data_IF_229860313645
#
_entry.id   IF_229860313645
#
_cell.length_a   1.000
_cell.length_b   1.000
_cell.length_c   1.000
_cell.angle_alpha   90.00
_cell.angle_beta   90.00
_cell.angle_gamma   90.00
#
_symmetry.space_group_name_H-M   'P 1'
#
loop_
_entity.id
_entity.type
_entity.pdbx_description
1 polymer ?
#
# COMPACT_ATOMS: atom_id res chain seq x y z
N UNK A 1 23.01 -6.63 27.95
CA UNK A 1 24.45 -5.94 27.22
C UNK A 1 24.38 -4.54 26.40
N UNK A 2 25.15 -3.96 26.99
CA UNK A 2 25.03 -2.36 26.82
C UNK A 2 25.32 -2.91 25.28
N UNK A 3 24.85 -1.88 24.66
CA UNK A 3 24.95 -1.30 23.19
C UNK A 3 26.07 -0.90 23.04
N UNK A 4 26.71 -0.06 23.84
CA UNK A 4 28.04 0.25 23.11
C UNK A 4 29.07 -0.40 23.26
N UNK A 5 28.95 -1.75 23.27
CA UNK A 5 29.74 -2.86 23.48
C UNK A 5 29.30 -3.77 22.31
N UNK A 6 28.50 -3.38 21.76
CA UNK A 6 28.46 -4.20 20.77
C UNK A 6 28.38 -3.32 19.21
N UNK A 7 28.48 -2.36 19.55
CA UNK A 7 28.54 -1.13 18.39
C UNK A 7 29.40 0.15 19.08
N UNK A 8 30.65 0.07 18.64
CA UNK A 8 31.66 0.54 19.74
C UNK A 8 32.42 1.66 18.61
N UNK A 9 32.67 2.76 19.35
CA UNK A 9 32.54 4.03 18.81
C UNK A 9 33.78 4.29 17.74
N UNK A 10 34.74 3.59 17.70
CA UNK A 10 35.92 3.55 16.24
C UNK A 10 35.09 3.31 14.94
N UNK A 11 33.76 1.93 15.52
CA UNK A 11 32.93 1.94 14.20
C UNK A 11 31.75 2.70 14.15
N UNK A 12 31.37 4.02 14.54
CA UNK A 12 30.48 5.33 14.29
C UNK A 12 31.19 6.15 13.55
N UNK A 13 32.67 6.61 14.17
CA UNK A 13 33.53 7.02 13.33
C UNK A 13 33.96 7.08 12.30
N UNK A 14 34.02 6.21 11.88
CA UNK A 14 34.39 4.95 10.37
C UNK A 14 33.02 5.70 9.13
N UNK A 15 31.81 6.28 9.81
CA UNK A 15 30.78 6.73 8.74
C UNK A 15 30.64 8.16 9.76
N UNK A 16 30.87 8.71 10.41
CA UNK A 16 30.89 10.07 11.33
C UNK A 16 30.75 11.36 10.38
N UNK A 17 31.52 10.71 9.26
CA UNK A 17 32.01 12.17 8.09
C UNK A 17 31.01 12.28 7.05
N UNK A 18 30.44 11.40 6.96
CA UNK A 18 29.31 11.18 5.81
C UNK A 18 28.00 12.15 5.59
N UNK A 19 28.04 12.97 4.61
CA UNK A 19 27.14 14.13 4.08
C UNK A 19 26.55 13.80 2.84
N UNK A 20 25.17 13.35 2.83
CA UNK A 20 24.18 12.63 1.50
C UNK A 20 23.46 13.38 0.91
N UNK A 21 23.56 14.39 1.32
CA UNK A 21 22.98 15.32 0.44
C UNK A 21 23.43 16.57 0.18
N UNK A 22 24.28 16.73 -0.11
CA UNK A 22 25.53 17.45 -0.88
C UNK A 22 24.26 17.96 -2.02
N UNK A 23 24.03 16.96 -3.23
CA UNK A 23 23.84 17.12 -4.33
C UNK A 23 22.08 17.66 -4.06
N UNK A 24 21.59 17.84 -3.25
CA UNK A 24 20.36 17.96 -2.41
C UNK A 24 20.09 19.25 -1.98
N UNK A 25 21.05 19.61 -1.62
CA UNK A 25 21.12 21.05 -0.91
C UNK A 25 21.40 21.82 -2.38
N UNK A 26 22.22 21.52 -3.10
CA UNK A 26 22.65 22.50 -4.42
C UNK A 26 21.60 22.33 -5.43
N UNK A 27 20.89 21.24 -5.29
CA UNK A 27 19.50 21.29 -6.12
C UNK A 27 18.58 22.44 -5.82
N UNK A 28 18.37 22.04 -4.10
CA UNK A 28 17.47 23.29 -3.76
C UNK A 28 17.89 24.85 -3.84
N UNK A 29 19.14 25.17 -3.96
CA UNK A 29 19.87 26.32 -4.22
C UNK A 29 19.69 26.47 -5.90
N UNK A 30 20.07 25.68 -6.95
CA UNK A 30 19.40 25.88 -7.83
C UNK A 30 17.98 26.49 -8.37
N UNK A 31 16.92 25.42 -7.71
CA UNK A 31 15.65 25.74 -7.67
C UNK A 31 15.40 27.37 -7.16
N UNK A 32 16.01 27.48 -5.97
CA UNK A 32 16.06 28.85 -5.34
C UNK A 32 16.31 30.11 -6.39
N UNK A 33 17.45 30.01 -7.03
CA UNK A 33 17.88 31.26 -8.13
C UNK A 33 17.17 31.06 -9.23
N UNK A 34 16.56 29.94 -9.68
CA UNK A 34 15.57 29.46 -10.65
C UNK A 34 13.90 30.00 -10.16
N UNK A 35 13.46 30.22 -8.75
CA UNK A 35 12.07 30.86 -8.10
C UNK A 35 12.86 32.64 -8.22
N UNK A 36 13.83 33.01 -8.34
CA UNK A 36 14.34 34.16 -8.08
C UNK A 36 14.05 34.59 -9.27
N UNK A 37 14.58 34.24 -10.60
CA UNK A 37 14.92 34.54 -11.88
C UNK A 37 13.34 35.14 -12.59
N UNK A 38 12.98 36.69 -12.49
CA UNK A 38 12.47 37.61 -13.21
C UNK A 38 11.76 37.35 -14.70
N UNK A 39 13.23 36.99 -15.98
CA UNK A 39 12.86 36.63 -16.64
C UNK A 39 11.91 35.68 -17.56
N UNK A 40 12.00 35.14 -18.80
CA UNK A 40 11.34 33.99 -19.02
C UNK A 40 12.21 32.46 -19.51
N UNK A 41 11.05 31.53 -18.88
CA UNK A 41 11.68 30.28 -18.48
C UNK A 41 12.99 29.91 -19.59
N UNK A 42 12.47 30.30 -20.69
CA UNK A 42 13.51 29.77 -21.84
C UNK A 42 14.61 30.49 -21.90
N UNK A 43 15.10 31.57 -21.04
CA UNK A 43 15.84 32.55 -20.99
C UNK A 43 16.92 31.68 -19.69
N UNK A 44 16.23 31.16 -18.77
CA UNK A 44 17.22 30.72 -17.58
C UNK A 44 18.35 29.86 -17.63
N UNK A 45 19.41 30.08 -17.67
CA UNK A 45 21.40 29.37 -17.48
C UNK A 45 21.12 29.23 -16.08
N UNK A 46 21.33 27.74 -15.47
CA UNK A 46 22.22 27.19 -14.19
C UNK A 46 23.32 28.05 -14.64
N UNK A 47 23.29 28.74 -12.89
CA UNK A 47 24.90 29.12 -13.40
C UNK A 47 25.76 28.13 -12.94
N UNK A 48 27.46 28.28 -13.91
CA UNK A 48 28.35 27.55 -13.99
C UNK A 48 28.82 26.94 -12.79
N UNK A 49 29.02 27.86 -11.37
CA UNK A 49 29.18 27.62 -10.33
C UNK A 49 28.50 26.53 -9.91
N UNK A 50 27.48 27.12 -10.01
CA UNK A 50 26.22 25.60 -9.31
C UNK A 50 25.89 24.18 -10.15
N UNK A 51 26.32 24.39 -10.87
CA UNK A 51 26.53 22.96 -11.91
C UNK A 51 27.45 22.14 -11.78
N UNK A 52 29.15 22.81 -11.46
CA UNK A 52 30.29 22.32 -11.05
C UNK A 52 30.16 22.19 -9.55
N UNK A 53 29.27 22.97 -8.58
CA UNK A 53 28.76 22.38 -7.44
C UNK A 53 28.06 21.06 -7.07
N UNK A 54 27.24 21.09 -8.34
CA UNK A 54 26.14 19.54 -8.18
C UNK A 54 27.19 18.24 -8.73
N UNK A 55 27.93 18.24 -9.84
CA UNK A 55 28.64 17.51 -10.07
C UNK A 55 29.24 17.30 -9.12
N UNK A 56 30.39 17.79 -8.45
CA UNK A 56 31.49 17.41 -7.23
C UNK A 56 30.17 17.15 -6.09
N UNK A 57 29.57 17.59 -5.68
CA UNK A 57 27.89 16.86 -4.37
C UNK A 57 28.69 15.40 -5.14
N UNK A 58 27.41 15.03 -6.43
CA UNK A 58 27.10 13.73 -6.61
C UNK A 58 28.01 13.12 -6.32
N UNK A 59 29.31 13.19 -6.95
CA UNK A 59 30.65 12.35 -6.90
C UNK A 59 31.20 12.20 -5.33
N UNK A 60 31.16 12.75 -4.42
CA UNK A 60 30.86 13.08 -3.11
C UNK A 60 29.92 12.34 -1.98
N UNK A 61 28.71 12.27 -2.97
CA UNK A 61 27.18 11.52 -2.34
C UNK A 61 27.57 10.56 -2.77
N UNK A 62 28.42 9.88 -3.77
CA UNK A 62 28.44 8.79 -3.84
C UNK A 62 29.45 7.67 -3.37
N UNK A 63 30.78 8.50 -2.52
CA UNK A 63 31.21 7.57 -1.96
C UNK A 63 31.24 7.73 -0.49
N UNK A 64 30.15 8.60 -0.12
CA UNK A 64 29.50 8.36 1.03
C UNK A 64 28.69 7.48 1.63
N UNK A 65 27.92 7.30 -0.01
CA UNK A 65 26.88 6.60 0.03
C UNK A 65 27.79 5.00 0.19
N UNK A 66 28.35 4.51 0.06
CA UNK A 66 29.34 3.77 0.11
C UNK A 66 29.94 2.97 1.22
N UNK A 67 30.53 4.12 1.81
CA UNK A 67 30.79 4.38 3.52
C UNK A 67 30.11 4.18 4.78
N UNK A 68 28.69 4.92 4.17
CA UNK A 68 27.37 4.55 4.88
C UNK A 68 27.15 3.07 5.01
N UNK A 69 27.15 2.74 3.28
CA UNK A 69 26.08 1.07 3.51
C UNK A 69 27.22 0.02 3.96
N UNK A 70 28.71 0.41 3.92
CA UNK A 70 29.30 -0.68 5.10
C UNK A 70 28.62 -0.68 6.53
N UNK A 71 29.37 0.91 7.19
CA UNK A 71 29.01 1.03 8.46
C UNK A 71 27.31 0.40 8.78
N UNK A 72 26.34 0.52 7.99
CA UNK A 72 25.20 -0.01 8.05
C UNK A 72 24.85 -1.38 8.21
N UNK A 73 25.60 -1.80 7.78
CA UNK A 73 25.61 -3.18 8.09
C UNK A 73 26.04 -3.99 9.24
N UNK A 74 27.36 -2.75 9.51
CA UNK A 74 28.37 -2.94 11.26
C UNK A 74 27.13 -3.11 12.20
N UNK A 75 26.49 -1.51 11.73
CA UNK A 75 25.20 -1.17 12.61
C UNK A 75 24.07 -2.02 12.92
N UNK A 76 23.54 -2.53 11.55
CA UNK A 76 22.71 -3.94 11.81
C UNK A 76 23.07 -5.20 12.66
N UNK A 77 24.15 -5.69 12.65
CA UNK A 77 24.90 -6.54 12.67
C UNK A 77 24.73 -6.14 14.29
N UNK A 78 25.12 -5.39 14.72
CA UNK A 78 25.00 -4.96 16.49
C UNK A 78 23.29 -4.54 16.68
N UNK A 79 22.17 -4.20 15.64
CA UNK A 79 21.16 -4.31 16.23
C UNK A 79 20.37 -6.05 16.59
N UNK A 80 20.89 -6.75 15.48
CA UNK A 80 20.64 -7.91 15.44
C UNK A 80 21.39 -8.83 17.06
N UNK A 81 22.47 -8.70 17.26
CA UNK A 81 22.99 -9.40 18.24
C UNK A 81 22.44 -8.61 19.61
N UNK A 82 22.02 -7.11 19.79
CA UNK A 82 21.61 -6.88 21.15
C UNK A 82 20.28 -6.93 20.77
N UNK A 83 19.18 -7.31 19.75
CA UNK A 83 17.67 -8.04 19.80
C UNK A 83 17.55 -9.35 20.54
N UNK A 84 18.86 -9.75 20.08
CA UNK A 84 19.08 -11.38 20.47
C UNK A 84 19.75 -11.59 22.15
N UNK A 85 20.14 -10.53 22.20
CA UNK A 85 20.43 -10.39 24.08
C UNK A 85 19.07 -10.48 24.68
N UNK A 86 18.63 -8.99 24.02
CA UNK A 86 17.42 -8.95 24.99
C UNK A 86 15.95 -10.19 24.68
N UNK A 87 16.34 -11.01 23.92
CA UNK A 87 15.41 -11.92 23.67
C UNK A 87 15.49 -12.94 24.50
N UNK A 88 17.09 -13.29 24.21
CA UNK A 88 17.46 -14.14 25.18
C UNK A 88 17.17 -13.94 27.30
N UNK A 89 17.31 -12.84 27.48
CA UNK A 89 16.68 -11.99 28.25
C UNK A 89 15.58 -12.23 28.83
N UNK A 90 14.40 -12.51 27.66
CA UNK A 90 13.23 -12.52 27.89
C UNK A 90 12.56 -10.63 27.97
N UNK A 91 13.22 -9.76 27.68
CA UNK A 91 13.46 -8.26 27.57
C UNK A 91 12.56 -7.77 26.34
N UNK A 92 12.27 -8.68 25.63
CA UNK A 92 11.21 -7.99 24.48
C UNK A 92 9.49 -8.54 24.81
N UNK A 93 8.83 -7.24 24.41
CA UNK A 93 7.36 -6.95 24.37
C UNK A 93 6.66 -7.41 23.44
N UNK A 94 6.23 -8.07 23.07
CA UNK A 94 5.10 -8.17 22.03
C UNK A 94 3.83 -6.85 21.94
N UNK A 95 3.58 -6.18 21.08
CA UNK A 95 2.23 -5.28 21.17
C UNK A 95 0.95 -5.89 20.39
N UNK A 96 -0.03 -5.32 21.47
CA UNK A 96 -0.89 -6.15 21.36
C UNK A 96 -2.10 -5.24 20.39
N UNK A 97 -3.48 -5.21 20.03
CA UNK A 97 -4.02 -4.51 18.97
C UNK A 97 -3.80 -4.67 17.38
N UNK A 98 -3.14 -5.68 17.14
CA UNK A 98 -3.39 -6.58 15.92
C UNK A 98 -4.51 -7.20 15.43
N UNK A 99 -5.14 -7.55 16.13
CA UNK A 99 -6.36 -8.34 15.79
C UNK A 99 -7.06 -8.09 14.81
N UNK A 100 -7.14 -8.76 13.81
CA UNK A 100 -8.33 -7.93 12.51
C UNK A 100 -7.66 -7.23 11.89
N UNK A 101 -6.05 -6.82 12.16
CA UNK A 101 -5.40 -5.62 11.54
C UNK A 101 -4.45 -6.40 10.15
N UNK A 102 -3.93 -5.53 9.63
CA UNK A 102 -2.84 -6.36 8.46
C UNK A 102 -1.44 -5.22 8.42
N UNK A 103 -0.82 -5.32 9.73
CA UNK A 103 0.09 -4.78 10.05
C UNK A 103 1.79 -5.11 9.82
N UNK A 104 2.35 -5.03 8.61
CA UNK A 104 3.20 -6.29 8.89
C UNK A 104 4.40 -6.67 9.51
N UNK A 105 4.54 -5.21 9.79
CA UNK A 105 5.87 -4.87 10.40
C UNK A 105 5.89 -4.94 11.92
N UNK A 106 4.46 -5.17 12.80
CA UNK A 106 4.25 -5.02 14.09
C UNK A 106 4.15 -6.83 14.31
N UNK A 107 3.46 -7.28 13.02
CA UNK A 107 3.53 -8.99 12.66
C UNK A 107 4.71 -9.61 12.98
N UNK A 108 5.55 -9.06 12.43
CA UNK A 108 6.99 -9.34 12.17
C UNK A 108 7.87 -9.07 13.41
N UNK A 109 7.67 -8.13 14.70
CA UNK A 109 8.06 -8.11 15.79
C UNK A 109 7.40 -9.20 16.52
N UNK A 110 6.23 -8.88 16.74
CA UNK A 110 5.23 -10.57 17.77
C UNK A 110 6.15 -11.39 17.05
N UNK A 111 6.54 -12.10 16.18
CA UNK A 111 6.72 -12.90 15.33
C UNK A 111 8.30 -13.34 16.05
N UNK A 112 8.66 -12.12 15.71
CA UNK A 112 10.45 -12.46 16.36
C UNK A 112 10.03 -12.90 17.82
N UNK A 113 9.70 -12.05 18.59
CA UNK A 113 9.53 -12.08 20.26
C UNK A 113 9.32 -13.41 20.53
N UNK A 114 8.38 -14.13 19.51
CA UNK A 114 7.85 -15.48 19.88
C UNK A 114 9.11 -16.25 19.29
N UNK A 115 10.11 -15.97 18.99
CA UNK A 115 11.24 -16.70 17.97
C UNK A 115 10.44 -17.60 16.41
N UNK A 116 9.85 -16.91 16.05
CA UNK A 116 9.32 -17.44 14.54
C UNK A 116 10.81 -16.41 13.68
N UNK A 117 10.90 -17.07 13.11
CA UNK A 117 12.18 -15.91 12.13
C UNK A 117 11.95 -16.11 11.09
N UNK A 118 10.80 -15.37 10.09
CA UNK A 118 10.16 -15.24 8.77
C UNK A 118 11.52 -14.13 8.31
N UNK A 119 12.50 -15.01 7.51
CA UNK A 119 14.20 -14.09 7.01
C UNK A 119 13.34 -12.58 6.38
N UNK A 120 12.35 -12.40 5.57
CA UNK A 120 12.52 -11.04 4.67
C UNK A 120 11.78 -10.43 5.92
N UNK A 121 10.94 -10.50 6.71
CA UNK A 121 10.57 -10.05 7.85
C UNK A 121 11.14 -9.42 9.30
N UNK A 122 11.85 -10.12 9.07
CA UNK A 122 13.12 -9.37 9.67
C UNK A 122 14.01 -8.89 9.28
N UNK A 123 14.55 -8.93 8.19
CA UNK A 123 15.46 -8.00 7.46
C UNK A 123 14.46 -6.59 7.51
N UNK A 124 13.79 -6.52 7.23
CA UNK A 124 13.07 -5.68 6.83
C UNK A 124 12.96 -4.71 8.79
N UNK A 125 12.76 -5.52 9.67
CA UNK A 125 12.32 -4.75 10.69
C UNK A 125 14.04 -3.78 11.02
N UNK A 126 14.83 -4.96 11.44
CA UNK A 126 16.54 -4.88 11.03
C UNK A 126 16.85 -3.53 10.55
N UNK A 127 16.28 -3.08 8.79
CA UNK A 127 16.60 -2.13 8.46
C UNK A 127 15.90 -0.88 8.94
N UNK A 128 14.68 -1.33 9.50
CA UNK A 128 13.64 0.13 9.77
C UNK A 128 14.40 0.82 11.06
N UNK A 129 15.13 -0.28 12.14
CA UNK A 129 15.85 -0.07 13.25
C UNK A 129 16.80 0.70 12.85
N UNK A 130 17.76 0.60 11.96
CA UNK A 130 19.07 0.73 11.08
C UNK A 130 18.90 2.18 10.70
N UNK A 131 17.53 2.82 10.59
CA UNK A 131 17.41 4.28 10.36
C UNK A 131 18.38 4.90 11.47
N UNK A 132 17.92 4.84 12.21
CA UNK A 132 18.59 5.46 14.08
C UNK A 132 20.01 5.39 13.74
N UNK A 133 20.42 4.92 12.76
CA UNK A 133 22.43 5.52 12.66
C UNK A 133 21.94 6.71 11.67
N UNK A 134 21.09 6.62 10.60
CA UNK A 134 21.03 8.00 9.88
C UNK A 134 20.74 9.23 10.63
N UNK A 135 19.56 8.95 11.40
CA UNK A 135 19.09 10.16 12.12
C UNK A 135 20.26 10.47 13.22
N UNK A 136 20.89 9.90 13.70
CA UNK A 136 22.47 9.86 14.54
C UNK A 136 23.51 10.90 13.53
N UNK A 137 23.30 10.69 12.60
CA UNK A 137 24.35 11.37 11.55
C UNK A 137 23.92 12.64 11.64
N UNK A 138 22.58 12.60 11.17
CA UNK A 138 21.81 13.96 10.36
C UNK A 138 21.77 15.27 11.70
N UNK A 139 21.53 14.58 12.74
CA UNK A 139 21.68 15.70 14.38
C UNK A 139 22.43 15.57 15.12
N UNK A 140 23.57 14.96 14.98
CA UNK A 140 25.02 15.22 15.38
C UNK A 140 25.70 16.71 14.98
N UNK A 141 25.39 17.50 13.63
CA UNK A 141 25.49 18.69 13.29
C UNK A 141 24.27 19.99 13.26
N UNK A 142 24.13 19.95 14.50
CA UNK A 142 22.49 20.88 14.79
C UNK A 142 23.23 22.25 13.95
N UNK A 143 24.23 22.85 13.75
CA UNK A 143 24.79 24.04 12.77
C UNK A 143 24.27 24.35 11.71
N UNK A 144 24.17 22.41 10.81
CA UNK A 144 24.09 22.60 9.37
C UNK A 144 23.02 23.79 8.97
N UNK A 145 22.20 23.69 9.09
CA UNK A 145 20.52 24.70 9.18
C UNK A 145 21.49 26.09 8.59
N UNK A 146 21.86 26.67 9.77
CA UNK A 146 22.13 27.89 9.86
C UNK A 146 23.45 28.07 9.01
N UNK A 147 24.13 27.01 9.34
CA UNK A 147 25.29 27.22 7.85
C UNK A 147 24.86 27.12 6.22
N UNK A 148 23.49 26.17 5.82
CA UNK A 148 23.17 26.00 4.64
C UNK A 148 22.44 27.46 3.65
N UNK A 149 22.20 28.56 5.10
CA UNK A 149 21.53 29.76 4.63
C UNK A 149 22.76 30.75 4.50
N UNK A 150 24.15 30.36 4.75
CA UNK A 150 25.20 30.98 4.23
C UNK A 150 26.12 30.31 2.38
N UNK A 151 25.11 29.11 2.17
CA UNK A 151 25.83 28.43 0.49
C UNK A 151 25.00 27.22 0.85
N UNK A 152 24.76 26.42 -0.51
CA UNK A 152 24.59 25.38 -0.32
C UNK A 152 26.07 24.19 0.03
N UNK A 153 27.14 24.47 -0.03
CA UNK A 153 28.51 24.09 0.22
C UNK A 153 28.75 24.36 1.59
N UNK A 154 28.25 25.13 2.33
CA UNK A 154 28.82 25.82 3.35
C UNK A 154 28.32 24.84 4.47
N UNK A 155 27.13 24.11 4.54
CA UNK A 155 26.60 23.39 5.11
C UNK A 155 27.18 21.98 5.33
N UNK A 156 28.10 21.75 4.88
CA UNK A 156 28.94 20.91 4.68
C UNK A 156 30.19 20.65 5.63
N UNK A 157 30.59 20.82 7.34
CA UNK A 157 31.75 20.67 7.60
C UNK A 157 31.71 19.27 8.29
N UNK A 158 33.13 18.66 8.13
CA UNK A 158 33.22 17.71 9.42
C UNK A 158 32.92 17.46 10.98
N UNK A 159 32.33 17.19 11.58
CA UNK A 159 31.58 17.07 12.99
C UNK A 159 32.62 17.18 13.91
N UNK A 160 32.75 17.73 14.81
CA UNK A 160 34.20 17.64 15.57
C UNK A 160 34.08 16.42 16.52
N UNK A 161 34.78 16.49 16.90
CA UNK A 161 35.07 15.00 18.17
C UNK A 161 34.07 14.85 18.95
N UNK A 162 34.03 15.55 19.64
CA UNK A 162 32.98 15.73 20.60
C UNK A 162 31.33 16.02 20.04
N UNK A 163 31.45 16.48 19.12
CA UNK A 163 29.80 16.21 18.08
C UNK A 163 29.59 14.69 18.10
N UNK A 164 30.85 13.81 17.35
CA UNK A 164 30.97 12.38 17.44
C UNK A 164 30.49 11.52 18.39
N UNK A 165 31.18 11.61 19.60
CA UNK A 165 31.39 11.10 21.17
C UNK A 165 29.86 11.84 21.37
N UNK A 166 29.47 12.78 21.34
CA UNK A 166 27.97 12.59 22.32
C UNK A 166 26.43 12.35 21.05
N UNK A 167 27.11 12.09 20.14
CA UNK A 167 25.74 11.48 18.43
C UNK A 167 25.98 10.31 19.16
N UNK A 168 26.95 9.25 19.30
CA UNK A 168 27.15 7.76 19.85
C UNK A 168 26.79 7.41 20.90
N UNK A 169 27.15 8.58 21.97
CA UNK A 169 26.64 7.96 23.31
C UNK A 169 24.81 8.11 23.10
N UNK A 170 24.41 8.89 22.47
CA UNK A 170 22.89 9.24 22.53
C UNK A 170 22.44 7.96 21.42
N UNK A 171 22.86 7.69 20.64
CA UNK A 171 22.21 6.55 19.98
C UNK A 171 22.80 5.32 20.78
N UNK A 172 23.92 5.04 21.63
CA UNK A 172 23.29 3.74 22.91
C UNK A 172 22.61 3.77 23.50
N UNK A 173 22.40 4.99 24.34
CA UNK A 173 21.79 5.10 24.99
C UNK A 173 20.18 5.01 24.41
N UNK A 174 19.84 5.40 23.59
CA UNK A 174 18.72 5.32 23.09
C UNK A 174 18.30 3.30 23.07
N UNK A 175 19.56 3.29 22.21
CA UNK A 175 19.23 1.19 21.95
C UNK A 175 19.13 0.41 23.67
N UNK A 176 20.06 1.15 24.57
CA UNK A 176 20.01 0.53 25.71
C UNK A 176 18.74 0.99 26.53
N UNK A 177 17.68 2.16 26.53
CA UNK A 177 16.70 2.28 27.10
C UNK A 177 15.51 1.81 26.38
N UNK A 178 15.60 1.14 24.86
CA UNK A 178 14.68 0.93 24.13
C UNK A 178 13.62 1.63 23.91
N UNK A 179 13.86 3.01 24.71
CA UNK A 179 12.48 4.11 24.37
C UNK A 179 12.09 4.79 22.83
N UNK A 180 11.31 4.69 22.23
CA UNK A 180 10.79 5.46 21.45
C UNK A 180 11.28 7.17 21.62
N UNK A 181 11.80 8.10 20.70
CA UNK A 181 12.25 9.19 21.10
C UNK A 181 11.42 9.91 19.72
N UNK A 182 9.76 10.77 19.93
CA UNK A 182 9.16 11.40 18.76
C UNK A 182 9.99 12.89 18.46
N UNK A 183 10.61 13.28 19.25
CA UNK A 183 11.15 14.82 18.76
C UNK A 183 12.12 14.44 17.39
N UNK A 184 13.12 12.94 17.71
CA UNK A 184 14.03 12.71 16.48
C UNK A 184 13.81 11.69 16.00
N UNK A 185 12.72 10.73 15.92
CA UNK A 185 11.92 9.93 15.19
C UNK A 185 13.47 8.81 15.54
N UNK A 186 13.93 8.57 16.59
CA UNK A 186 14.84 7.32 16.95
C UNK A 186 13.73 6.29 17.48
N UNK A 187 14.39 4.95 17.08
CA UNK A 187 13.46 3.94 17.28
C UNK A 187 11.89 3.95 16.92
N UNK A 188 11.20 4.75 15.79
CA UNK A 188 9.63 3.93 15.55
C UNK A 188 10.22 3.48 14.37
N UNK A 189 9.21 2.66 14.09
CA UNK A 189 9.25 1.88 13.01
C UNK A 189 8.11 2.50 12.08
N UNK A 190 7.90 3.89 11.18
CA UNK A 190 7.23 4.40 10.30
C UNK A 190 6.09 4.22 9.57
N UNK A 191 5.28 4.88 9.40
CA UNK A 191 4.21 4.66 8.25
C UNK A 191 3.66 3.55 7.79
N UNK A 192 3.42 2.65 8.67
CA UNK A 192 2.72 1.46 8.53
C UNK A 192 1.21 1.60 7.97
N UNK A 193 1.14 1.52 6.78
CA UNK A 193 -0.36 1.77 6.58
C UNK A 193 -0.48 -0.33 6.76
N UNK A 194 -1.97 0.40 7.65
CA UNK A 194 -3.04 -1.35 7.84
C UNK A 194 -3.22 -1.35 6.53
N UNK A 195 -3.36 -2.55 6.00
CA UNK A 195 -3.57 -3.00 4.85
C UNK A 195 -4.82 -3.70 5.17
N UNK A 196 -5.58 -3.56 6.21
CA UNK A 196 -6.96 -4.56 6.93
C UNK A 196 -7.82 -2.87 6.68
N UNK A 197 -7.33 -2.06 7.65
CA UNK A 197 -8.53 -0.59 8.02
C UNK A 197 -8.18 0.48 7.38
N UNK A 198 -7.01 1.04 6.70
CA UNK A 198 -6.21 2.13 5.89
C UNK A 198 -5.60 2.70 7.15
N UNK A 199 -5.58 2.58 7.92
CA UNK A 199 -5.31 3.32 9.30
C UNK A 199 -3.35 3.70 8.76
N UNK A 200 -3.16 5.08 9.51
CA UNK A 200 -1.47 5.13 9.52
C UNK A 200 -1.16 5.18 11.02
N UNK A 201 -0.33 3.98 10.68
CA UNK A 201 0.68 2.95 12.14
C UNK A 201 1.72 3.53 12.50
N UNK A 202 2.29 3.36 13.86
CA UNK A 202 3.22 3.29 14.18
C UNK A 202 3.70 2.51 14.90
N UNK A 203 4.66 1.88 14.80
CA UNK A 203 4.99 1.01 15.89
C UNK A 203 5.81 1.87 16.91
N UNK A 204 6.18 1.96 18.39
CA UNK A 204 6.49 2.34 19.26
C UNK A 204 7.20 1.20 20.43
N UNK A 205 8.37 1.82 21.25
CA UNK A 205 8.58 0.92 22.34
C UNK A 205 8.93 1.83 23.54
N UNK A 206 8.36 1.21 24.49
CA UNK A 206 9.02 1.78 25.70
C UNK A 206 9.86 0.42 26.71
N UNK A 207 10.94 0.43 26.96
CA UNK A 207 11.87 -0.08 27.29
C UNK A 207 12.22 -1.86 26.67
N UNK A 208 12.02 -1.42 25.49
CA UNK A 208 11.39 -2.74 24.41
C UNK A 208 10.34 -3.26 24.57
N UNK A 209 9.20 -2.70 25.22
CA UNK A 209 8.31 -3.20 24.93
C UNK A 209 7.09 -2.33 24.05
N UNK A 210 7.02 -3.40 23.04
CA UNK A 210 6.15 -2.55 21.58
C UNK A 210 4.75 -2.15 22.04
N UNK A 211 4.54 -1.50 21.38
CA UNK A 211 3.33 -0.42 21.05
C UNK A 211 2.91 0.08 19.83
N UNK A 212 2.04 -0.74 19.26
CA UNK A 212 1.80 0.02 17.97
C UNK A 212 0.34 0.79 18.45
N UNK A 213 0.84 1.95 17.76
CA UNK A 213 -0.22 3.49 17.37
C UNK A 213 -1.02 3.55 16.12
N UNK A 214 -1.91 3.89 16.37
CA UNK A 214 -2.70 4.60 15.13
C UNK A 214 -2.95 5.87 15.26
N UNK A 215 -2.84 6.29 14.07
CA UNK A 215 -3.39 8.08 13.45
C UNK A 215 -4.94 8.44 14.15
N UNK A 216 -5.02 9.10 15.26
CA UNK A 216 -6.43 9.42 15.87
C UNK A 216 -7.03 10.94 14.68
N UNK A 217 -7.65 11.38 15.78
CA UNK A 217 -8.82 12.59 14.94
C UNK A 217 -8.10 13.77 15.34
N UNK A 218 -7.20 13.84 15.56
CA UNK A 218 -6.28 15.22 15.85
C UNK A 218 -4.64 14.81 15.07
N UNK A 219 -4.57 13.72 14.71
CA UNK A 219 -3.19 13.96 14.12
C UNK A 219 -2.36 13.43 15.28
N UNK A 220 -2.91 12.83 16.22
CA UNK A 220 -2.30 12.42 17.43
C UNK A 220 -2.10 10.69 17.55
N UNK A 221 -1.04 9.91 17.36
CA UNK A 221 -0.57 8.76 17.31
C UNK A 221 -1.81 8.70 18.91
N UNK A 222 -2.11 7.30 18.60
CA UNK A 222 -3.11 7.06 20.03
C UNK A 222 -3.09 5.33 19.91
N UNK A 223 -3.02 4.75 21.15
CA UNK A 223 -2.47 2.99 21.32
C UNK A 223 -3.74 2.43 20.45
N UNK A 224 -3.16 1.50 19.61
CA UNK A 224 -4.04 1.15 18.20
C UNK A 224 -4.78 -0.47 19.58
N UNK A 225 -6.09 -0.29 19.32
CA UNK A 225 -7.54 -1.34 19.64
C UNK A 225 -7.31 -2.77 18.20
N UNK A 226 -7.85 -3.89 18.82
CA UNK A 226 -8.00 -4.99 18.16
C UNK A 226 -8.82 -3.90 16.71
N UNK A 227 -9.19 -4.10 15.52
CA UNK A 227 -10.01 -3.99 14.32
C UNK A 227 -11.29 -5.16 14.39
N UNK A 228 -12.65 -5.11 14.09
CA UNK A 228 -13.34 -5.47 13.69
C UNK A 228 -12.63 -6.40 12.54
N UNK A 229 -13.43 -7.43 12.70
CA UNK A 229 -12.59 -8.17 11.23
C UNK A 229 -13.66 -7.92 9.95
N UNK A 230 -13.08 -6.75 8.76
CA UNK A 230 -13.68 -6.56 7.29
C UNK A 230 -14.74 -7.75 6.99
N UNK A 231 -16.12 -7.69 7.05
CA UNK A 231 -17.18 -8.14 6.56
C UNK A 231 -16.50 -8.61 4.87
N UNK A 232 -17.33 -9.96 4.48
CA UNK A 232 -17.47 -9.85 2.80
C UNK A 232 -18.34 -9.25 2.07
N UNK A 233 -17.75 -8.83 1.42
CA UNK A 233 -18.70 -7.50 0.05
C UNK A 233 -19.96 -8.34 0.39
N UNK A 234 -21.39 -7.77 0.67
CA UNK A 234 -22.59 -8.45 0.19
C UNK A 234 -23.33 -6.76 -0.36
N UNK A 235 -23.23 -6.28 -1.02
CA UNK A 235 -23.71 -5.22 -1.79
C UNK A 235 -24.99 -5.25 -2.75
N UNK A 236 -26.24 -4.78 -2.78
CA UNK A 236 -27.03 -5.32 -3.29
C UNK A 236 -27.57 -3.91 -4.89
N UNK A 237 -27.70 -4.05 -5.83
CA UNK A 237 -28.17 -3.46 -7.12
C UNK A 237 -29.03 -3.94 -7.86
N UNK A 238 -30.21 -2.82 -8.45
CA UNK A 238 -31.21 -3.39 -9.13
C UNK A 238 -30.84 -3.71 -11.02
N UNK A 239 -31.67 -4.37 -11.29
CA UNK A 239 -31.60 -4.93 -12.87
C UNK A 239 -32.79 -4.45 -13.02
N UNK A 240 -33.36 -3.35 -13.71
CA UNK A 240 -34.65 -3.52 -14.15
C UNK A 240 -35.31 -4.18 -15.10
N UNK A 241 -34.32 -4.31 -16.02
CA UNK A 241 -34.53 -4.67 -17.25
C UNK A 241 -34.43 -5.74 -17.77
N UNK A 242 -33.88 -6.58 -16.85
CA UNK A 242 -33.12 -7.71 -17.07
C UNK A 242 -32.02 -8.39 -18.04
N UNK A 243 -31.59 -7.00 -18.60
CA UNK A 243 -30.33 -6.58 -19.17
C UNK A 243 -29.33 -6.68 -18.67
N UNK A 244 -28.62 -7.35 -18.41
CA UNK A 244 -26.86 -6.84 -17.67
C UNK A 244 -25.93 -6.76 -18.19
N UNK A 245 -25.58 -5.97 -17.95
CA UNK A 245 -23.74 -5.63 -18.40
C UNK A 245 -22.89 -5.76 -17.53
N UNK A 246 -22.22 -6.93 -18.08
CA UNK A 246 -20.54 -7.40 -17.43
C UNK A 246 -19.25 -6.66 -17.61
N UNK A 247 -18.72 -5.89 -17.18
CA UNK A 247 -17.31 -5.62 -18.02
C UNK A 247 -16.64 -4.60 -16.83
N UNK A 248 -15.20 -4.39 -16.81
CA UNK A 248 -14.71 -3.47 -15.98
C UNK A 248 -15.46 -2.20 -15.92
N UNK A 249 -15.04 -1.25 -17.04
CA UNK A 249 -15.88 -0.25 -17.52
C UNK A 249 -16.57 -0.11 -18.86
N UNK A 250 -17.10 0.45 -18.86
CA UNK A 250 -17.98 1.37 -20.02
C UNK A 250 -17.36 2.27 -20.46
N UNK A 251 -16.43 2.44 -21.45
CA UNK A 251 -15.81 3.59 -21.98
C UNK A 251 -16.79 4.72 -22.99
N UNK A 252 -18.03 5.19 -22.05
CA UNK A 252 -18.98 6.15 -23.10
C UNK A 252 -18.65 7.32 -22.02
N UNK A 253 -18.67 8.33 -22.97
CA UNK A 253 -17.98 9.64 -22.57
C UNK A 253 -19.36 10.00 -21.18
N UNK A 254 -18.38 10.69 -20.28
CA UNK A 254 -19.36 11.01 -18.85
C UNK A 254 -19.80 9.89 -17.82
N UNK A 255 -19.00 8.74 -18.56
CA UNK A 255 -19.75 7.66 -17.48
C UNK A 255 -18.81 7.64 -16.09
N UNK A 256 -17.22 8.14 -16.47
CA UNK A 256 -16.72 8.07 -15.39
C UNK A 256 -16.85 9.01 -14.08
N UNK A 257 -17.02 10.11 -14.80
CA UNK A 257 -17.33 11.25 -13.83
C UNK A 257 -18.67 10.92 -12.94
N UNK A 258 -20.15 10.21 -13.83
CA UNK A 258 -20.98 9.45 -12.94
C UNK A 258 -21.00 8.47 -12.02
N UNK A 259 -19.51 7.90 -11.91
CA UNK A 259 -19.01 6.71 -11.09
C UNK A 259 -18.17 7.22 -9.99
N UNK A 260 -17.80 8.48 -9.89
CA UNK A 260 -16.76 8.77 -9.14
C UNK A 260 -17.18 9.10 -7.62
N UNK A 261 -16.20 8.97 -6.99
CA UNK A 261 -16.46 10.07 -5.47
C UNK A 261 -16.14 10.88 -5.25
N UNK A 262 -15.00 11.82 -6.41
CA UNK A 262 -14.22 12.86 -6.02
C UNK A 262 -12.71 12.39 -5.15
N UNK A 263 -12.87 13.37 -4.13
CA UNK A 263 -11.72 13.12 -3.15
C UNK A 263 -12.29 12.25 -2.13
N UNK A 264 -12.96 11.65 -2.01
CA UNK A 264 -13.36 10.29 -1.10
C UNK A 264 -12.82 9.29 -1.70
N UNK A 265 -12.53 9.05 -2.71
CA UNK A 265 -11.83 7.75 -3.14
C UNK A 265 -10.51 7.82 -2.62
N UNK A 266 -9.94 8.76 -2.17
CA UNK A 266 -8.87 9.04 -1.73
C UNK A 266 -8.36 8.87 -0.20
N UNK A 267 -9.62 9.22 0.19
CA UNK A 267 -9.74 9.63 1.59
C UNK A 267 -9.69 7.70 2.34
N UNK A 268 -9.54 7.59 3.68
CA UNK A 268 -9.83 6.30 4.52
C UNK A 268 -11.19 5.43 4.14
N UNK A 269 -11.55 6.34 3.58
CA UNK A 269 -13.22 5.72 3.68
C UNK A 269 -13.62 4.74 2.69
N UNK A 270 -13.29 4.73 1.64
CA UNK A 270 -13.56 4.69 0.47
C UNK A 270 -11.33 4.34 -0.42
N UNK A 271 -11.15 4.42 0.39
CA UNK A 271 -9.50 4.00 -0.46
C UNK A 271 -9.25 2.81 -0.89
N UNK A 272 -8.85 2.42 -1.91
CA UNK A 272 -8.37 0.96 -2.77
C UNK A 272 -7.41 0.22 -2.51
N UNK A 273 -6.49 1.08 -1.64
CA UNK A 273 -5.28 0.43 -0.87
C UNK A 273 -5.45 -0.12 0.86
N UNK A 274 -6.97 -0.27 1.26
CA UNK A 274 -7.08 -0.81 2.27
C UNK A 274 -8.65 -1.80 2.23
N UNK A 275 -8.49 -3.04 2.76
CA UNK A 275 -9.78 -4.17 2.51
C UNK A 275 -11.33 -3.58 2.98
N UNK A 276 -11.08 -2.28 4.00
CA UNK A 276 -11.83 -1.11 4.50
C UNK A 276 -12.83 -0.66 3.52
N UNK A 277 -11.84 -0.06 2.62
CA UNK A 277 -11.99 0.88 1.92
C UNK A 277 -12.43 0.09 0.35
N UNK A 278 -12.07 -0.82 0.05
CA UNK A 278 -12.74 -1.40 -1.31
C UNK A 278 -13.96 -2.27 -0.37
N UNK A 279 -14.21 -2.51 0.57
CA UNK A 279 -15.30 -2.96 1.17
C UNK A 279 -16.42 -1.77 1.11
N UNK A 280 -15.92 -0.40 1.58
CA UNK A 280 -17.06 0.40 1.66
C UNK A 280 -17.27 1.10 0.59
N UNK A 281 -16.83 0.89 -0.19
CA UNK A 281 -16.53 1.89 -1.65
C UNK A 281 -17.45 0.86 -2.49
N UNK A 282 -17.51 -0.47 -2.74
CA UNK A 282 -18.39 -1.43 -2.83
C UNK A 282 -19.49 -1.40 -2.60
N UNK A 283 -19.93 -1.09 -1.39
CA UNK A 283 -21.26 -0.56 -1.08
C UNK A 283 -22.08 0.69 -1.43
N UNK A 284 -20.46 1.52 -1.38
CA UNK A 284 -20.94 2.96 -1.80
C UNK A 284 -21.57 2.95 -3.41
N UNK A 285 -21.02 2.44 -4.17
CA UNK A 285 -21.20 2.17 -5.84
C UNK A 285 -22.48 1.59 -5.75
N UNK A 286 -23.25 0.74 -4.96
CA UNK A 286 -24.80 -0.71 -4.88
C UNK A 286 -25.34 1.06 -4.54
N UNK A 287 -25.00 1.79 -3.24
CA UNK A 287 -25.67 2.89 -2.94
C UNK A 287 -26.33 3.74 -3.57
N UNK A 288 -25.29 4.67 -4.28
CA UNK A 288 -25.21 5.83 -5.20
C UNK A 288 -25.57 5.72 -6.41
N UNK A 289 -24.60 4.79 -7.02
CA UNK A 289 -24.94 4.20 -8.70
C UNK A 289 -25.36 2.72 -9.25
N UNK A 290 -25.92 2.51 -7.95
CA UNK A 290 -26.64 1.67 -8.40
C UNK A 290 -26.30 -0.11 -8.99
N UNK A 291 -24.82 0.16 -8.89
CA UNK A 291 -24.09 -0.87 -9.65
C UNK A 291 -23.42 -1.91 -8.71
N UNK A 292 -23.05 -3.03 -8.85
CA UNK A 292 -22.69 -4.22 -8.13
C UNK A 292 -20.73 -4.15 -8.64
N UNK A 293 -20.39 -4.15 -7.98
CA UNK A 293 -19.32 -3.70 -8.16
C UNK A 293 -17.83 -4.30 -6.88
N UNK A 294 -16.88 -4.88 -8.04
CA UNK A 294 -15.53 -5.38 -7.17
C UNK A 294 -14.73 -5.17 -7.61
N UNK A 295 -12.97 -4.84 -7.00
CA UNK A 295 -11.64 -4.72 -7.13
C UNK A 295 -11.25 -6.00 -7.89
N UNK A 296 -10.28 -6.29 -8.56
CA UNK A 296 -9.67 -7.06 -8.98
C UNK A 296 -8.06 -7.06 -9.29
N UNK A 297 -7.43 -7.68 -9.67
CA UNK A 297 -5.81 -7.09 -10.32
C UNK A 297 -6.38 -7.15 -12.09
N UNK A 298 -5.06 -6.99 -12.38
CA UNK A 298 -4.68 -6.93 -14.28
C UNK A 298 -5.02 -8.44 -14.49
N UNK A 299 -6.46 -8.57 -15.11
CA UNK A 299 -6.61 -10.09 -15.29
C UNK A 299 -7.40 -10.03 -16.54
N UNK A 300 -7.50 -11.26 -17.26
CA UNK A 300 -9.27 -11.53 -17.92
C UNK A 300 -10.04 -12.60 -16.99
N UNK A 301 -11.41 -12.15 -17.07
CA UNK A 301 -12.39 -13.39 -16.23
C UNK A 301 -13.11 -13.87 -17.17
N UNK A 302 -13.82 -15.08 -16.54
CA UNK A 302 -14.90 -15.97 -17.30
C UNK A 302 -15.90 -15.73 -16.55
N UNK A 303 -16.96 -15.47 -16.79
CA UNK A 303 -18.68 -15.01 -16.14
C UNK A 303 -19.20 -16.87 -16.57
N UNK A 304 -19.93 -17.37 -15.43
CA UNK A 304 -20.09 -18.96 -15.68
C UNK A 304 -22.16 -18.84 -14.95
N UNK A 305 -22.55 -19.23 -15.50
CA UNK A 305 -24.05 -19.28 -15.02
C UNK A 305 -24.76 -20.69 -14.51
N UNK A 306 -25.21 -20.55 -13.39
CA UNK A 306 -26.06 -21.89 -12.80
C UNK A 306 -27.23 -21.56 -13.36
N UNK A 307 -27.40 -22.79 -14.52
CA UNK A 307 -28.59 -23.25 -14.93
C UNK A 307 -30.17 -22.79 -14.12
N UNK A 308 -29.99 -23.59 -12.87
CA UNK A 308 -30.90 -23.85 -11.63
C UNK A 308 -31.02 -22.55 -11.19
N UNK A 309 -30.20 -22.13 -10.35
CA UNK A 309 -30.41 -20.15 -10.00
C UNK A 309 -30.20 -19.24 -10.41
N UNK A 310 -29.96 -19.68 -11.98
CA UNK A 310 -29.49 -18.51 -12.49
C UNK A 310 -28.38 -17.29 -11.75
N UNK A 311 -27.69 -18.19 -10.64
CA UNK A 311 -26.63 -17.38 -10.28
C UNK A 311 -25.57 -16.95 -11.10
N UNK A 312 -24.59 -16.37 -11.14
CA UNK A 312 -23.00 -15.89 -11.74
C UNK A 312 -21.97 -15.72 -11.16
N UNK A 313 -21.35 -16.71 -11.72
CA UNK A 313 -20.27 -16.87 -10.57
C UNK A 313 -18.87 -16.30 -11.59
N UNK A 314 -17.70 -15.08 -11.27
CA UNK A 314 -17.01 -14.94 -11.88
C UNK A 314 -15.74 -14.92 -11.87
N UNK A 315 -14.97 -15.96 -12.70
CA UNK A 315 -13.85 -16.40 -11.97
C UNK A 315 -12.28 -16.03 -12.88
N UNK A 316 -11.30 -16.26 -12.65
CA UNK A 316 -10.03 -16.01 -12.91
C UNK A 316 -10.32 -16.44 -14.54
N UNK A 317 -9.83 -16.26 -15.65
CA UNK A 317 -9.88 -16.38 -17.05
C UNK A 317 -8.74 -18.40 -16.52
N UNK A 318 -9.27 -19.07 -16.95
CA UNK A 318 -8.83 -20.16 -16.47
C UNK A 318 -8.02 -20.67 -17.84
N UNK A 319 -6.56 -20.29 -17.79
CA UNK A 319 -5.86 -20.87 -19.44
C UNK A 319 -5.69 -23.01 -19.07
N UNK A 320 -6.16 -23.49 -19.09
CA UNK A 320 -5.62 -24.69 -18.69
C UNK A 320 -4.23 -24.88 -19.12
N UNK A 321 -3.70 -25.89 -18.02
CA UNK A 321 -2.50 -26.34 -18.41
C UNK A 321 -2.15 -27.00 -19.51
N UNK A 322 -0.87 -27.09 -20.27
CA UNK A 322 -1.15 -27.47 -22.21
C UNK A 322 -1.62 -28.00 -22.71
N UNK A 323 -2.34 -29.22 -21.91
CA UNK A 323 -3.46 -30.44 -22.62
C UNK A 323 -4.52 -30.73 -22.38
N UNK A 324 -5.47 -30.03 -21.82
CA UNK A 324 -6.45 -29.45 -21.47
C UNK A 324 -7.19 -28.60 -22.19
N UNK A 325 -6.61 -28.41 -23.39
CA UNK A 325 -7.54 -26.90 -23.98
C UNK A 325 -8.42 -27.66 -24.72
N UNK A 326 -9.73 -27.81 -24.27
CA UNK A 326 -10.94 -27.48 -24.84
C UNK A 326 -11.81 -26.41 -23.90
N UNK A 327 -11.51 -25.08 -25.08
CA UNK A 327 -12.42 -23.93 -24.74
C UNK A 327 -13.74 -23.97 -24.64
N UNK A 328 -14.44 -24.12 -23.46
CA UNK A 328 -15.72 -24.28 -23.31
C UNK A 328 -15.85 -25.09 -21.80
N UNK A 329 -15.50 -26.36 -21.60
CA UNK A 329 -15.11 -26.79 -20.05
C UNK A 329 -15.08 -26.52 -18.90
N UNK A 330 -16.83 -26.08 -18.31
CA UNK A 330 -16.94 -25.44 -16.85
C UNK A 330 -15.72 -26.04 -15.74
N UNK A 331 -15.04 -25.33 -15.30
CA UNK A 331 -14.76 -25.75 -14.03
C UNK A 331 -15.84 -25.98 -12.85
N UNK A 332 -16.74 -25.61 -13.07
CA UNK A 332 -17.91 -25.72 -12.39
C UNK A 332 -19.18 -26.89 -13.12
N UNK A 333 -19.03 -28.26 -12.87
CA UNK A 333 -19.71 -29.03 -13.55
C UNK A 333 -21.09 -28.84 -13.30
N UNK A 334 -21.87 -28.32 -14.35
CA UNK A 334 -23.30 -28.14 -14.51
C UNK A 334 -23.62 -26.87 -14.94
N UNK A 335 -22.38 -25.86 -14.92
CA UNK A 335 -22.87 -24.64 -15.31
C UNK A 335 -22.15 -24.00 -16.46
N UNK A 336 -22.81 -22.86 -16.92
CA UNK A 336 -22.51 -22.36 -18.62
C UNK A 336 -21.77 -21.38 -18.95
N UNK A 337 -20.59 -21.59 -19.30
CA UNK A 337 -19.72 -20.37 -19.64
C UNK A 337 -20.85 -19.25 -20.65
N UNK A 338 -20.65 -17.45 -19.98
CA UNK A 338 -21.75 -17.08 -20.94
C UNK A 338 -21.11 -15.46 -21.42
N UNK A 339 -19.76 -15.75 -21.45
CA UNK A 339 -18.88 -14.56 -21.62
C UNK A 339 -17.33 -14.81 -21.02
N UNK A 340 -16.32 -13.75 -21.41
CA UNK A 340 -15.40 -13.28 -21.02
C UNK A 340 -15.28 -11.94 -20.88
N UNK A 341 -14.33 -11.11 -20.11
CA UNK A 341 -14.29 -9.86 -20.68
C UNK A 341 -12.92 -9.77 -20.03
N UNK A 342 -11.78 -8.65 -20.23
CA UNK A 342 -10.78 -7.86 -19.37
C UNK A 342 -11.06 -7.16 -18.80
N UNK A 343 -9.62 -7.21 -17.27
CA UNK A 343 -10.13 -6.09 -16.17
C UNK A 343 -8.99 -5.40 -15.97
N UNK A 344 -8.96 -4.31 -17.26
CA UNK A 344 -7.54 -3.17 -17.52
C UNK A 344 -7.77 -2.07 -16.22
N UNK A 345 -8.84 -1.73 -15.81
CA UNK A 345 -8.97 -0.84 -14.66
C UNK A 345 -9.45 -1.87 -13.77
N UNK A 346 -8.69 -3.40 -13.25
CA UNK A 346 -8.52 -3.38 -12.06
C UNK A 346 -9.94 -3.38 -11.45
N UNK A 347 -11.03 -3.62 -12.04
CA UNK A 347 -12.27 -3.69 -11.40
C UNK A 347 -13.46 -4.95 -12.23
N UNK A 348 -14.69 -5.39 -11.48
CA UNK A 348 -15.17 -5.98 -12.21
C UNK A 348 -16.86 -4.90 -11.73
N UNK A 349 -17.97 -4.55 -12.69
CA UNK A 349 -18.95 -3.59 -12.50
C UNK A 349 -19.95 -4.37 -13.24
N UNK A 350 -21.48 -4.69 -12.59
CA UNK A 350 -22.53 -5.07 -13.05
C UNK A 350 -23.47 -4.27 -13.12
N UNK A 351 -23.60 -3.69 -14.39
CA UNK A 351 -25.24 -2.63 -13.97
C UNK A 351 -25.57 -3.06 -14.81
N UNK A 352 -27.20 -2.71 -14.81
CA UNK A 352 -28.50 -2.84 -15.85
C UNK A 352 -28.22 -1.75 -17.17
N UNK A 353 -28.96 -1.98 -18.05
CA UNK A 353 -28.61 -1.46 -19.36
C UNK A 353 -29.23 -0.26 -18.85
N UNK A 354 -30.61 -0.01 -18.45
CA UNK A 354 -31.10 1.07 -17.75
C UNK A 354 -30.47 1.99 -17.05
N UNK A 355 -29.60 1.32 -16.17
CA UNK A 355 -28.92 2.34 -14.85
C UNK A 355 -27.86 2.98 -15.80
N UNK A 356 -27.19 2.21 -16.84
CA UNK A 356 -25.72 2.54 -17.25
C UNK A 356 -26.87 4.20 -18.53
N UNK A 357 -27.85 3.93 -19.10
CA UNK A 357 -28.18 5.00 -19.74
C UNK A 357 -28.82 6.11 -18.94
N UNK A 358 -28.96 6.08 -17.34
CA UNK A 358 -28.96 6.82 -16.22
C UNK A 358 -28.03 7.76 -16.13
N UNK A 359 -26.98 7.34 -15.66
CA UNK A 359 -25.60 7.75 -15.88
C UNK A 359 -24.82 8.46 -17.09
N UNK A 360 -25.58 7.94 -17.94
CA UNK A 360 -24.72 8.63 -19.39
C UNK A 360 -26.00 8.78 -20.14
N UNK A 361 -26.28 8.42 -21.04
CA UNK A 361 -27.65 8.75 -21.46
C UNK A 361 -27.97 7.33 -22.61
N UNK A 362 -29.39 6.91 -22.45
CA UNK A 362 -29.55 5.74 -23.21
C UNK A 362 -29.35 5.47 -24.94
N UNK A 363 -29.28 6.15 -25.62
CA UNK A 363 -28.33 6.77 -26.71
C UNK A 363 -27.19 6.59 -26.84
N UNK A 364 -26.11 7.18 -25.97
CA UNK A 364 -24.45 6.75 -25.96
C UNK A 364 -24.53 5.11 -25.59
N UNK A 365 -25.04 4.86 -24.86
CA UNK A 365 -25.35 3.26 -24.56
C UNK A 365 -25.69 2.24 -25.57
N UNK A 366 -26.73 2.60 -26.18
CA UNK A 366 -27.13 1.31 -27.42
C UNK A 366 -26.22 1.67 -28.77
N UNK A 367 -25.61 3.44 -28.47
CA UNK A 367 -24.42 3.51 -29.74
C UNK A 367 -23.32 2.72 -29.50
N UNK A 368 -22.54 2.57 -28.08
CA UNK A 368 -21.58 1.84 -27.98
C UNK A 368 -21.90 0.89 -28.25
N UNK A 369 -22.68 -0.05 -27.56
CA UNK A 369 -22.97 -1.35 -27.66
C UNK A 369 -23.05 -1.50 -28.79
N UNK A 370 -23.67 -1.16 -30.01
CA UNK A 370 -23.31 -1.12 -31.67
C UNK A 370 -22.52 -1.33 -31.94
N UNK A 371 -21.48 -0.27 -31.56
CA UNK A 371 -20.17 -0.34 -32.45
C UNK A 371 -19.19 -1.36 -32.36
N UNK A 372 -18.56 -1.41 -33.33
CA UNK A 372 -17.34 -2.47 -33.53
C UNK A 372 -15.92 -2.28 -33.04
N UNK A 373 -15.78 -1.36 -31.71
CA UNK A 373 -14.89 -1.23 -30.81
C UNK A 373 -14.44 -2.19 -30.31
N UNK A 374 -13.24 -2.54 -29.93
CA UNK A 374 -12.48 -3.57 -29.50
C UNK A 374 -13.15 -3.43 -27.28
N UNK A 375 -13.36 -2.24 -27.20
CA UNK A 375 -13.91 -2.26 -25.43
C UNK A 375 -15.15 -2.27 -25.54
N UNK A 376 -16.03 -2.49 -26.90
CA UNK A 376 -17.86 -2.63 -26.72
C UNK A 376 -17.76 -4.37 -26.71
N UNK A 377 -16.79 -5.04 -27.38
CA UNK A 377 -16.84 -6.45 -27.32
C UNK A 377 -16.50 -7.10 -26.01
N UNK A 378 -15.45 -6.10 -25.33
CA UNK A 378 -14.76 -6.35 -23.88
C UNK A 378 -16.47 -6.29 -23.19
N UNK A 379 -17.49 -6.30 -23.51
CA UNK A 379 -18.60 -6.50 -22.28
C UNK A 379 -19.34 -7.78 -22.83
N UNK A 380 -20.06 -8.55 -21.64
CA UNK A 380 -20.81 -9.37 -21.47
C UNK A 380 -21.86 -9.13 -20.98
N UNK A 381 -23.01 -9.44 -21.99
CA UNK A 381 -24.53 -9.25 -22.30
C UNK A 381 -25.05 -10.56 -22.48
N UNK A 382 -26.20 -10.40 -20.63
CA UNK A 382 -26.79 -11.58 -20.20
C UNK A 382 -28.67 -10.93 -19.99
N UNK A 383 -29.23 -11.56 -20.82
CA UNK A 383 -30.52 -11.51 -20.30
C UNK A 383 -30.60 -12.42 -18.73
N UNK A 384 -31.60 -11.65 -17.49
CA UNK A 384 -31.58 -12.23 -16.39
C UNK A 384 -32.85 -12.04 -15.95
N UNK A 385 -32.99 -12.19 -14.71
CA UNK A 385 -33.92 -12.72 -14.37
C UNK A 385 -34.31 -11.02 -13.57
N UNK A 386 -35.21 -9.96 -13.60
CA UNK A 386 -35.17 -8.66 -13.52
C UNK A 386 -35.68 -8.81 -11.82
N UNK A 387 -34.47 -7.39 -11.18
CA UNK A 387 -35.00 -7.31 -9.79
C UNK A 387 -33.79 -7.06 -9.11
N UNK A 388 -33.87 -7.47 -7.68
CA UNK A 388 -32.56 -7.38 -6.60
C UNK A 388 -32.06 -7.95 -7.06
N UNK A 389 -30.71 -7.60 -7.54
CA UNK A 389 -29.67 -8.98 -7.22
C UNK A 389 -28.41 -8.60 -6.19
N UNK A 390 -27.68 -9.34 -5.36
CA UNK A 390 -26.55 -9.12 -4.59
C UNK A 390 -25.10 -9.39 -5.18
N UNK A 391 -24.58 -8.74 -5.49
CA UNK A 391 -22.82 -9.42 -5.38
C UNK A 391 -22.37 -9.59 -3.61
N UNK A 392 -21.56 -10.78 -4.12
CA UNK A 392 -20.74 -11.31 -3.24
C UNK A 392 -19.26 -11.12 -3.29
N UNK A 393 -18.44 -10.33 -2.90
CA UNK A 393 -16.96 -10.13 -3.41
C UNK A 393 -16.09 -10.20 -1.61
N UNK A 394 -15.21 -9.44 -2.33
CA UNK A 394 -13.94 -8.98 -0.91
C UNK A 394 -12.66 -9.89 -0.84
N UNK A 395 -11.97 -9.32 0.21
CA UNK A 395 -10.38 -10.01 0.28
C UNK A 395 -10.56 -11.36 0.95
N UNK A 396 -9.99 -12.11 0.48
CA UNK A 396 -10.05 -13.41 0.93
C UNK A 396 -11.14 -14.21 0.33
N UNK A 397 -12.15 -13.73 -0.28
CA UNK A 397 -13.20 -14.36 -1.09
C UNK A 397 -13.14 -15.83 -1.09
N UNK A 398 -12.38 -16.39 -1.88
CA UNK A 398 -11.81 -17.42 -2.06
C UNK A 398 -12.31 -18.58 -0.58
N UNK A 399 -11.29 -18.04 0.42
CA UNK A 399 -11.44 -19.15 1.30
C UNK A 399 -12.74 -18.52 2.68
N UNK A 400 -13.43 -17.56 2.12
CA UNK A 400 -14.34 -16.98 3.27
C UNK A 400 -16.00 -17.16 2.82
N UNK A 401 -16.07 -17.52 1.14
CA UNK A 401 -17.55 -17.26 0.29
C UNK A 401 -17.75 -19.10 1.47
N UNK A 402 -18.98 -19.24 1.26
CA UNK A 402 -19.75 -20.19 1.78
C UNK A 402 -20.05 -20.78 0.56
N UNK A 403 -18.79 -21.47 -0.20
CA UNK A 403 -18.66 -22.22 -1.49
C UNK A 403 -20.30 -23.30 -1.86
N UNK A 404 -20.24 -24.17 -0.67
CA UNK A 404 -21.45 -25.20 -0.89
C UNK A 404 -22.89 -24.37 -0.85
N UNK A 405 -23.20 -23.12 -0.31
CA UNK A 405 -24.29 -22.64 -0.80
C UNK A 405 -24.44 -22.33 -2.23
N UNK A 406 -23.66 -21.98 -2.98
CA UNK A 406 -23.61 -21.74 -4.55
C UNK A 406 -23.64 -23.07 -5.41
N UNK A 407 -22.88 -24.42 -4.51
CA UNK A 407 -22.79 -25.23 -5.76
C UNK A 407 -21.42 -25.12 -6.37
N UNK A 408 -20.47 -24.21 -5.49
CA UNK A 408 -19.64 -24.01 -6.11
C UNK A 408 -18.13 -25.34 -5.71
N UNK A 409 -17.08 -25.36 -6.58
CA UNK A 409 -15.97 -26.27 -6.20
C UNK A 409 -14.70 -26.30 -5.17
N UNK A 410 -14.34 -26.11 -4.52
CA UNK A 410 -12.73 -25.57 -4.06
C UNK A 410 -11.85 -25.05 -4.83
N UNK A 411 -11.69 -26.13 -6.21
CA UNK A 411 -10.32 -25.49 -6.54
C UNK A 411 -10.52 -24.02 -7.60
N UNK A 412 -11.54 -23.78 -7.13
CA UNK A 412 -11.32 -22.35 -8.61
C UNK A 412 -11.55 -20.99 -7.97
N UNK A 413 -10.14 -20.19 -8.46
CA UNK A 413 -10.33 -19.03 -8.40
C UNK A 413 -11.32 -17.90 -8.60
N UNK A 414 -12.19 -17.56 -7.44
CA UNK A 414 -13.24 -17.04 -7.71
C UNK A 414 -12.87 -15.61 -7.37
N UNK A 415 -13.44 -14.17 -8.16
CA UNK A 415 -13.61 -12.95 -7.83
C UNK A 415 -14.63 -12.63 -7.24
N UNK A 416 -16.06 -12.96 -7.41
CA UNK A 416 -17.19 -12.75 -7.21
C UNK A 416 -18.08 -13.35 -7.93
N UNK A 417 -19.24 -13.66 -6.80
CA UNK A 417 -20.33 -14.18 -7.22
C UNK A 417 -21.84 -13.03 -7.01
N UNK A 418 -22.27 -13.13 -7.96
CA UNK A 418 -23.98 -12.45 -8.59
C UNK A 418 -25.21 -13.26 -8.20
N UNK A 419 -25.55 -13.21 -6.96
CA UNK A 419 -26.98 -14.00 -6.40
C UNK A 419 -28.26 -13.33 -7.20
N UNK A 420 -29.16 -14.61 -7.88
CA UNK A 420 -30.29 -13.73 -8.98
C UNK A 420 -31.15 -13.27 -7.78
N UNK A 421 -32.17 -12.59 -7.69
CA UNK A 421 -33.37 -12.54 -6.73
C UNK A 421 -33.99 -13.87 -6.61
N UNK A 422 -34.26 -14.00 -5.48
CA UNK A 422 -34.88 -15.10 -4.93
C UNK A 422 -36.34 -14.76 -6.13
N UNK A 423 -36.81 -15.82 -6.40
CA UNK A 423 -38.29 -16.14 -6.76
C UNK A 423 -38.86 -15.89 -6.09
N UNK A 424 -40.25 -14.90 -5.87
CA UNK A 424 -41.21 -14.21 -4.82
C UNK A 424 -42.54 -15.39 -4.65
#
# INVERSE_FOLDING_TARGET
MAFAQLYPLEAFKAVSGVCWWRASDVKDAMRRDYDAFTGSRDEYVVPANLKDALEKAKAEDAADNLILKEGQAVFNSAIEAHLKALSDAGLLGKTDGLKGRGVARAEAWNNFVDGRKEKYSYDWMIQDLGNALVVALVHMDSGRYDRKKQGPLAAHQLPSEEQVIKAWENLCNIFDEGTSQQAYRYLVIEDVQDSKTGDRCQLHFNNWQAQLMVMGPEYRYVPAQDAVKVPLIKASFNVPTGDLLLTDFLRIEGMNDALEFGDREYSKELSLSSDLGRYNRANAHAEQHDVGYCQTTNTSVTVWRDPVTGNLAITERWFGREEDEVDGVSPVKGWENVGTFGCDMWRITAMDVETAGKLTSPEAVETYLASDDCYSDNVVRLKVPAGKWTIHAGENFKKRLPRHRFGLPTGIEIWCVLEAPKAA
#
